data_IF_059343601998
#
_entry.id   IF_059343601998
#
_cell.length_a   1.000
_cell.length_b   1.000
_cell.length_c   1.000
_cell.angle_alpha   90.00
_cell.angle_beta   90.00
_cell.angle_gamma   90.00
#
_symmetry.space_group_name_H-M   'P 1'
#
loop_
_entity.id
_entity.type
_entity.pdbx_description
1 polymer ?
#
# COMPACT_ATOMS: atom_id res chain seq x y z
N UNK A 1 -75.70 -1.36 -52.88
CA UNK A 1 -75.22 -1.41 -54.74
C UNK A 1 -74.63 -0.28 -54.99
N UNK A 2 -73.69 -0.33 -55.90
CA UNK A 2 -72.75 0.26 -56.65
C UNK A 2 -73.38 1.51 -57.49
N UNK A 3 -73.65 2.75 -57.31
CA UNK A 3 -72.79 3.49 -57.80
C UNK A 3 -74.07 5.05 -58.48
N UNK A 4 -73.11 5.57 -59.68
CA UNK A 4 -72.54 7.05 -59.34
C UNK A 4 -72.94 8.24 -60.09
N UNK A 5 -72.18 9.03 -59.04
CA UNK A 5 -71.81 10.15 -60.13
C UNK A 5 -72.35 11.06 -61.09
N UNK A 6 -72.24 12.48 -61.81
CA UNK A 6 -72.20 13.57 -61.42
C UNK A 6 -72.61 14.91 -61.82
N UNK A 7 -71.94 15.86 -61.53
CA UNK A 7 -71.68 17.46 -61.97
C UNK A 7 -72.97 17.96 -62.39
N UNK A 8 -73.01 19.51 -62.34
CA UNK A 8 -72.10 20.38 -62.63
C UNK A 8 -72.38 21.66 -61.51
N UNK A 9 -70.74 22.03 -61.64
CA UNK A 9 -70.85 23.27 -60.86
C UNK A 9 -71.51 24.77 -61.74
N UNK A 10 -71.80 25.76 -61.28
CA UNK A 10 -70.45 26.60 -61.04
C UNK A 10 -71.09 28.20 -60.33
N UNK A 11 -70.22 28.87 -59.30
CA UNK A 11 -70.35 30.45 -58.89
C UNK A 11 -71.48 31.17 -58.29
N UNK A 12 -70.74 32.28 -57.83
CA UNK A 12 -70.15 32.99 -57.14
C UNK A 12 -70.76 33.90 -56.51
N UNK A 13 -69.92 34.87 -54.88
CA UNK A 13 -70.19 36.44 -54.75
C UNK A 13 -69.46 36.56 -53.44
N UNK A 14 -68.95 37.74 -53.59
CA UNK A 14 -68.16 38.34 -52.26
C UNK A 14 -68.83 39.18 -51.23
N UNK A 15 -68.68 40.22 -50.86
CA UNK A 15 -67.65 40.24 -48.89
C UNK A 15 -68.52 40.98 -48.25
N UNK A 16 -67.89 41.39 -47.32
CA UNK A 16 -66.40 41.48 -46.84
C UNK A 16 -66.52 41.45 -44.67
N UNK A 17 -65.72 41.72 -44.09
CA UNK A 17 -65.36 41.64 -42.93
C UNK A 17 -65.69 42.57 -41.33
N UNK A 18 -64.96 42.26 -40.45
CA UNK A 18 -65.03 43.03 -39.30
C UNK A 18 -63.71 42.07 -38.36
N UNK A 19 -63.23 42.57 -37.61
CA UNK A 19 -62.43 43.70 -37.29
C UNK A 19 -61.11 43.24 -36.30
N UNK A 20 -59.62 43.72 -35.79
CA UNK A 20 -59.07 44.15 -35.16
C UNK A 20 -58.33 42.71 -34.33
N UNK A 21 -56.90 42.80 -34.15
CA UNK A 21 -56.01 43.14 -33.20
C UNK A 21 -54.52 42.61 -33.19
N UNK A 22 -52.85 42.78 -33.28
CA UNK A 22 -52.14 42.56 -33.73
C UNK A 22 -51.12 41.84 -32.78
N UNK A 23 -50.34 40.92 -33.98
CA UNK A 23 -49.00 41.03 -33.33
C UNK A 23 -48.26 40.92 -34.64
N UNK A 24 -46.76 41.19 -35.29
CA UNK A 24 -45.87 40.69 -35.67
C UNK A 24 -45.03 40.00 -35.68
N UNK A 25 -45.06 38.94 -36.65
CA UNK A 25 -44.04 37.47 -36.74
C UNK A 25 -42.75 37.91 -37.39
N UNK A 26 -41.60 37.89 -36.96
CA UNK A 26 -40.29 38.46 -37.57
C UNK A 26 -40.01 37.56 -38.50
N UNK A 27 -39.62 38.21 -39.55
CA UNK A 27 -38.82 37.80 -40.64
C UNK A 27 -37.33 37.44 -40.77
N UNK A 28 -36.70 36.45 -41.18
CA UNK A 28 -35.31 35.72 -41.50
C UNK A 28 -34.39 36.16 -40.49
N UNK A 29 -34.17 34.75 -39.79
CA UNK A 29 -32.38 34.69 -39.03
C UNK A 29 -31.70 35.21 -40.07
N UNK A 30 -29.94 35.93 -39.49
CA UNK A 30 -28.60 35.66 -40.09
C UNK A 30 -28.09 34.00 -40.29
N UNK A 31 -27.48 33.94 -41.33
CA UNK A 31 -26.61 33.08 -40.97
C UNK A 31 -25.97 32.80 -40.02
N UNK A 32 -25.70 31.32 -39.87
CA UNK A 32 -24.89 30.66 -38.57
C UNK A 32 -23.29 30.95 -38.54
N UNK A 33 -22.62 31.99 -38.03
CA UNK A 33 -21.15 31.51 -37.19
C UNK A 33 -20.77 30.62 -37.21
N UNK A 34 -19.84 29.33 -37.60
CA UNK A 34 -19.25 29.11 -36.37
C UNK A 34 -18.55 29.26 -35.55
N UNK A 35 -19.21 28.21 -34.66
CA UNK A 35 -18.71 28.25 -33.32
C UNK A 35 -17.49 27.29 -32.67
N UNK A 36 -16.48 27.82 -32.53
CA UNK A 36 -15.44 26.41 -32.65
C UNK A 36 -15.96 25.61 -31.27
N UNK A 37 -16.41 24.71 -31.33
CA UNK A 37 -16.80 23.39 -30.29
C UNK A 37 -15.77 23.36 -29.44
N UNK A 38 -16.20 23.45 -27.89
CA UNK A 38 -15.03 23.17 -27.03
C UNK A 38 -14.16 21.80 -26.95
N UNK A 39 -13.04 21.48 -26.96
CA UNK A 39 -12.74 20.23 -26.83
C UNK A 39 -12.84 19.43 -26.12
N UNK A 40 -13.78 18.63 -26.03
CA UNK A 40 -14.19 17.71 -25.16
C UNK A 40 -13.59 16.31 -25.06
N UNK A 41 -13.14 16.41 -25.47
CA UNK A 41 -11.62 14.90 -25.91
C UNK A 41 -10.52 15.21 -24.66
N UNK A 42 -10.38 16.29 -24.25
CA UNK A 42 -9.17 16.65 -23.41
C UNK A 42 -9.38 15.81 -22.02
N UNK A 43 -10.60 16.21 -21.50
CA UNK A 43 -10.99 15.52 -20.03
C UNK A 43 -11.07 14.10 -20.32
N UNK A 44 -11.39 13.78 -21.26
CA UNK A 44 -11.09 11.86 -21.23
C UNK A 44 -9.74 11.29 -21.09
N UNK A 45 -8.91 12.33 -22.26
CA UNK A 45 -7.14 11.80 -22.04
C UNK A 45 -6.31 12.38 -20.95
N UNK A 46 -7.36 13.06 -19.89
CA UNK A 46 -6.74 13.62 -18.66
C UNK A 46 -6.95 12.42 -18.00
N UNK A 47 -8.49 11.97 -17.79
CA UNK A 47 -8.90 10.85 -17.09
C UNK A 47 -8.67 9.90 -17.14
N UNK A 48 -7.87 9.46 -18.32
CA UNK A 48 -7.34 8.13 -18.72
C UNK A 48 -5.85 7.76 -18.23
N UNK A 49 -5.52 8.73 -18.04
CA UNK A 49 -3.56 8.76 -17.92
C UNK A 49 -3.94 8.80 -16.24
N UNK A 50 -5.11 9.53 -15.55
CA UNK A 50 -4.64 9.54 -14.32
C UNK A 50 -5.20 7.84 -13.69
N UNK A 51 -6.22 7.48 -14.68
CA UNK A 51 -6.32 5.82 -13.61
C UNK A 51 -5.31 4.94 -14.07
N UNK A 52 -4.31 4.97 -15.50
CA UNK A 52 -3.38 4.50 -15.44
C UNK A 52 -2.25 4.63 -14.77
N UNK A 53 -1.92 5.66 -14.08
CA UNK A 53 -0.97 6.20 -13.33
C UNK A 53 -1.16 4.83 -12.38
N UNK A 54 -2.62 5.40 -11.52
CA UNK A 54 -3.51 5.13 -10.56
C UNK A 54 -2.87 3.49 -10.31
N UNK A 55 -2.87 2.45 -11.58
CA UNK A 55 -3.09 1.05 -11.73
C UNK A 55 -1.88 0.69 -11.87
N UNK A 56 -1.21 1.50 -12.42
CA UNK A 56 0.35 1.45 -12.24
C UNK A 56 0.87 1.53 -11.11
N UNK A 57 0.67 2.05 -10.19
CA UNK A 57 1.00 2.58 -8.66
C UNK A 57 0.50 1.19 -8.05
N UNK A 58 -0.95 1.35 -8.12
CA UNK A 58 -1.46 -0.03 -7.35
C UNK A 58 -0.60 -1.20 -7.75
N UNK A 59 -0.42 -1.53 -8.54
CA UNK A 59 0.33 -2.67 -9.72
C UNK A 59 1.74 -2.73 -8.78
N UNK A 60 2.13 -1.17 -9.08
CA UNK A 60 3.78 -1.37 -8.28
C UNK A 60 3.68 -1.65 -6.79
N UNK A 61 2.48 -1.64 -5.97
CA UNK A 61 2.49 -1.20 -4.70
C UNK A 61 2.28 -2.82 -4.45
N UNK A 62 1.41 -3.74 -5.05
CA UNK A 62 0.77 -4.92 -4.87
C UNK A 62 2.30 -5.97 -5.37
N UNK A 63 3.04 -5.67 -6.37
CA UNK A 63 4.43 -6.32 -6.50
C UNK A 63 5.15 -6.44 -5.50
N UNK A 64 5.37 -4.70 -5.10
CA UNK A 64 6.31 -4.98 -3.81
C UNK A 64 6.11 -5.42 -2.67
N UNK A 65 4.74 -5.79 -2.56
CA UNK A 65 4.23 -6.36 -1.20
C UNK A 65 4.31 -8.04 -1.82
N UNK A 66 3.71 -8.11 -3.05
CA UNK A 66 4.73 -9.62 -3.30
C UNK A 66 5.62 -10.35 -3.32
N UNK A 67 6.48 -9.05 -3.85
CA UNK A 67 7.55 -9.22 -3.64
C UNK A 67 8.59 -9.56 -2.04
N UNK A 68 8.39 -8.84 -1.25
CA UNK A 68 8.13 -9.05 -0.33
C UNK A 68 7.67 -10.14 0.69
N UNK A 69 6.63 -10.93 -0.21
CA UNK A 69 6.15 -12.28 0.16
C UNK A 69 6.35 -13.22 -0.45
N UNK A 70 6.90 -12.94 -1.30
CA UNK A 70 7.48 -14.03 -2.39
C UNK A 70 8.44 -15.45 -2.27
N UNK A 71 8.77 -15.86 -0.41
CA UNK A 71 9.16 -16.42 0.21
C UNK A 71 8.39 -17.45 0.22
N UNK A 72 7.53 -17.75 -0.80
CA UNK A 72 6.67 -19.02 -0.57
C UNK A 72 7.83 -20.32 -0.62
N UNK A 73 7.50 -20.42 1.17
CA UNK A 73 7.50 -22.10 1.27
C UNK A 73 8.73 -22.46 0.95
N UNK A 74 9.77 -22.27 0.53
CA UNK A 74 10.63 -22.66 -0.03
C UNK A 74 11.97 -23.05 1.79
N UNK A 75 11.95 -24.84 1.33
CA UNK A 75 13.02 -25.13 2.89
C UNK A 75 13.84 -23.58 3.37
N UNK A 76 13.36 -23.19 4.77
CA UNK A 76 14.00 -22.02 5.07
C UNK A 76 15.24 -22.26 5.16
N UNK A 77 16.28 -22.45 4.60
CA UNK A 77 17.84 -22.84 4.77
C UNK A 77 18.66 -21.57 5.64
N UNK A 78 19.15 -21.84 6.55
CA UNK A 78 19.72 -20.64 7.58
C UNK A 78 21.26 -20.03 6.99
N UNK A 79 20.97 -18.58 5.94
CA UNK A 79 22.21 -18.39 5.40
C UNK A 79 22.17 -16.68 5.86
N UNK A 80 23.22 -15.94 5.71
CA UNK A 80 23.57 -14.72 6.17
C UNK A 80 22.28 -13.53 5.73
N UNK A 81 21.92 -13.89 4.07
CA UNK A 81 21.16 -13.47 3.73
C UNK A 81 19.61 -13.30 4.72
N UNK A 82 19.34 -14.54 5.03
CA UNK A 82 17.82 -15.06 5.18
C UNK A 82 18.08 -14.68 7.20
N UNK A 83 19.16 -14.95 7.45
CA UNK A 83 19.46 -14.27 9.14
C UNK A 83 19.03 -12.55 9.34
N UNK A 84 19.78 -12.29 7.95
CA UNK A 84 20.13 -10.81 8.03
C UNK A 84 18.13 -9.71 8.08
N UNK A 85 17.56 -10.78 7.66
CA UNK A 85 16.10 -10.19 7.52
C UNK A 85 15.08 -10.77 8.23
N UNK A 86 15.32 -12.07 8.90
CA UNK A 86 14.67 -12.04 10.25
C UNK A 86 15.15 -11.07 11.71
N UNK A 87 16.31 -11.13 11.71
CA UNK A 87 17.33 -9.95 12.21
C UNK A 87 16.33 -8.57 12.47
N UNK A 88 17.02 -8.43 10.95
CA UNK A 88 15.95 -6.99 10.52
C UNK A 88 14.37 -6.73 10.61
N UNK A 89 13.64 -7.73 10.37
CA UNK A 89 12.03 -7.77 10.95
C UNK A 89 11.89 -7.58 11.70
N UNK A 90 12.48 -8.59 13.08
CA UNK A 90 12.71 -8.37 14.99
C UNK A 90 12.79 -6.97 14.99
N UNK A 91 14.07 -6.09 14.42
CA UNK A 91 14.55 -5.11 15.31
C UNK A 91 13.78 -3.81 14.60
N UNK A 92 13.07 -4.35 13.27
CA UNK A 92 11.92 -3.53 13.02
C UNK A 92 10.60 -3.19 13.96
N UNK A 93 10.46 -4.43 14.32
CA UNK A 93 8.94 -4.62 15.28
C UNK A 93 9.21 -3.89 16.52
N UNK A 94 10.54 -4.56 17.13
CA UNK A 94 11.18 -3.22 18.43
C UNK A 94 11.06 -1.54 18.20
N UNK A 95 11.31 -1.11 17.04
CA UNK A 95 11.36 -0.08 16.51
C UNK A 95 9.74 0.79 16.78
N UNK A 96 9.36 -0.07 15.90
CA UNK A 96 7.39 0.08 15.76
C UNK A 96 6.65 -0.02 16.43
N UNK A 97 7.07 -0.91 18.13
CA UNK A 97 6.28 -1.29 19.14
C UNK A 97 5.17 -2.22 18.57
N UNK A 98 5.56 -3.27 17.32
CA UNK A 98 5.27 -4.13 17.11
C UNK A 98 4.88 -5.61 17.91
N UNK A 99 4.23 -5.45 19.34
CA UNK A 99 4.45 -6.50 20.86
C UNK A 99 4.16 -7.87 19.96
N UNK A 100 3.16 -8.11 19.03
CA UNK A 100 2.27 -9.37 19.01
C UNK A 100 4.22 -10.16 18.22
N UNK A 101 4.63 -9.10 17.31
CA UNK A 101 5.44 -9.74 15.78
C UNK A 101 6.65 -9.98 16.91
N UNK A 102 7.38 -8.86 17.77
CA UNK A 102 8.27 -8.85 18.90
C UNK A 102 7.67 -10.02 19.82
N UNK A 103 6.49 -10.48 20.62
CA UNK A 103 5.85 -11.32 21.06
C UNK A 103 6.55 -12.84 20.26
N UNK A 104 5.69 -13.41 19.04
CA UNK A 104 6.45 -14.60 18.49
C UNK A 104 7.87 -14.58 17.80
N UNK A 105 8.48 -13.24 18.27
CA UNK A 105 9.89 -13.84 18.11
C UNK A 105 10.52 -14.63 19.20
N UNK A 106 10.35 -13.58 20.51
CA UNK A 106 11.01 -13.93 21.34
C UNK A 106 10.42 -15.25 22.31
N UNK A 107 8.95 -15.45 21.99
CA UNK A 107 8.71 -16.53 22.26
C UNK A 107 9.36 -18.66 21.76
N UNK A 108 10.32 -17.95 20.75
CA UNK A 108 10.67 -18.98 19.88
C UNK A 108 9.86 -20.15 19.07
N UNK A 109 8.89 -19.96 18.68
CA UNK A 109 7.51 -20.77 18.17
C UNK A 109 6.48 -21.55 18.95
N UNK A 110 6.54 -20.77 20.28
CA UNK A 110 5.08 -21.33 21.30
C UNK A 110 4.36 -20.35 20.99
N UNK A 111 4.40 -18.60 20.69
CA UNK A 111 3.45 -17.89 21.04
C UNK A 111 1.99 -17.85 20.16
N UNK A 112 2.09 -19.12 19.72
CA UNK A 112 0.62 -19.20 18.86
C UNK A 112 -0.10 -20.57 19.38
N UNK A 113 0.80 -21.23 20.12
CA UNK A 113 0.63 -22.34 20.86
C UNK A 113 -0.09 -21.75 22.37
N UNK A 114 0.04 -20.53 22.80
CA UNK A 114 -0.17 -19.95 24.40
C UNK A 114 -1.40 -19.71 24.32
N UNK A 115 -2.34 -19.99 25.55
CA UNK A 115 -3.68 -19.92 25.23
C UNK A 115 -3.84 -18.18 25.94
N UNK A 116 -3.09 -17.69 27.22
CA UNK A 116 -2.92 -16.60 27.66
C UNK A 116 -1.41 -15.39 27.06
N UNK A 117 -1.55 -14.90 26.05
CA UNK A 117 -0.21 -14.34 25.29
C UNK A 117 -0.10 -12.86 26.02
N UNK A 118 -0.83 -12.66 27.60
CA UNK A 118 -0.66 -11.27 28.18
C UNK A 118 0.51 -11.12 28.90
N UNK A 119 1.20 -12.13 29.01
CA UNK A 119 2.84 -12.05 29.88
C UNK A 119 3.45 -11.39 28.42
N UNK A 120 3.54 -12.89 27.95
CA UNK A 120 4.50 -12.31 26.82
C UNK A 120 4.44 -11.01 25.32
N UNK A 121 3.45 -10.62 25.40
CA UNK A 121 2.82 -9.27 24.73
C UNK A 121 3.49 -8.20 25.83
N UNK A 122 2.73 -7.90 27.22
CA UNK A 122 3.85 -7.26 28.22
C UNK A 122 5.68 -6.94 28.16
N UNK A 123 6.19 -8.42 27.99
CA UNK A 123 7.43 -8.69 28.12
C UNK A 123 7.56 -7.80 26.61
N UNK A 124 7.21 -7.98 25.39
CA UNK A 124 7.51 -7.28 24.28
C UNK A 124 7.19 -6.08 24.30
N UNK A 125 6.37 -5.18 24.78
CA UNK A 125 6.18 -4.23 25.00
C UNK A 125 7.04 -3.78 25.58
N UNK A 126 7.60 -4.10 26.73
CA UNK A 126 8.57 -3.39 27.73
C UNK A 126 9.92 -3.42 26.75
N UNK A 127 10.09 -4.51 25.89
CA UNK A 127 12.03 -4.36 25.33
C UNK A 127 11.50 -3.87 23.85
N UNK A 128 10.25 -3.42 23.83
CA UNK A 128 10.53 -1.93 22.48
C UNK A 128 10.56 -1.02 23.17
N UNK A 129 10.12 -0.28 24.37
CA UNK A 129 9.91 0.35 25.10
C UNK A 129 11.35 0.72 25.49
N UNK A 130 12.06 -0.33 26.06
CA UNK A 130 13.29 -0.40 26.58
C UNK A 130 14.23 -0.20 25.42
N UNK A 131 13.98 -0.70 24.05
CA UNK A 131 15.03 -0.91 22.83
C UNK A 131 14.84 0.93 22.10
N UNK A 132 13.48 1.38 22.28
CA UNK A 132 13.14 2.75 21.75
C UNK A 132 13.80 4.14 22.64
N UNK A 133 13.67 3.58 23.70
CA UNK A 133 14.48 4.44 25.00
C UNK A 133 15.93 4.63 23.98
N UNK A 134 16.93 3.69 24.04
CA UNK A 134 18.28 3.25 23.74
C UNK A 134 18.79 3.58 22.28
N UNK A 135 17.91 3.19 21.37
CA UNK A 135 17.54 3.52 20.00
C UNK A 135 16.51 3.84 19.34
N UNK A 136 16.71 4.95 18.44
CA UNK A 136 15.51 5.25 17.32
C UNK A 136 14.89 4.04 16.02
N UNK A 137 16.24 3.85 16.02
CA UNK A 137 15.87 2.67 14.59
C UNK A 137 17.52 1.56 14.55
N UNK A 138 17.44 0.71 14.08
CA UNK A 138 18.59 -0.17 13.96
C UNK A 138 18.36 -0.75 12.72
N UNK A 139 19.71 -0.84 11.49
CA UNK A 139 19.69 -1.68 10.39
C UNK A 139 20.98 -2.42 10.73
N UNK A 140 20.69 -3.62 10.84
CA UNK A 140 21.56 -4.68 10.07
C UNK A 140 22.10 -3.94 9.21
N UNK A 141 23.82 -4.11 8.90
CA UNK A 141 24.75 -3.80 7.72
C UNK A 141 24.95 -5.07 7.47
N UNK A 142 25.90 -5.77 8.62
CA UNK A 142 26.37 -7.01 8.41
C UNK A 142 26.18 -8.39 9.28
N UNK A 143 26.17 -9.41 8.48
CA UNK A 143 26.37 -10.39 9.70
C UNK A 143 27.77 -11.11 9.40
N UNK A 144 28.56 -10.70 10.79
CA UNK A 144 29.85 -11.09 10.87
C UNK A 144 30.33 -12.51 10.84
N UNK A 145 29.88 -13.81 11.49
CA UNK A 145 29.56 -14.57 12.33
C UNK A 145 28.09 -15.41 12.22
N UNK A 146 28.31 -16.60 11.66
CA UNK A 146 26.88 -17.52 12.25
C UNK A 146 27.69 -18.45 12.71
N UNK A 147 27.04 -19.27 14.41
CA UNK A 147 27.61 -20.22 15.00
C UNK A 147 26.77 -21.24 14.76
N UNK A 148 26.28 -22.21 14.11
CA UNK A 148 25.36 -23.50 14.24
C UNK A 148 25.68 -24.21 15.95
N UNK A 149 25.23 -24.71 16.60
CA UNK A 149 25.24 -25.46 17.53
C UNK A 149 24.21 -26.43 17.41
N UNK A 150 23.23 -26.52 16.97
CA UNK A 150 21.95 -27.40 15.95
C UNK A 150 21.84 -27.35 15.10
N UNK A 151 21.20 -28.46 14.00
CA UNK A 151 20.57 -28.02 12.78
C UNK A 151 19.14 -27.24 12.75
N UNK A 152 18.77 -26.63 13.91
CA UNK A 152 17.65 -25.83 14.05
C UNK A 152 18.00 -24.64 14.95
N UNK A 153 18.97 -24.25 15.21
CA UNK A 153 19.39 -22.96 15.80
C UNK A 153 20.75 -22.61 15.67
N UNK A 154 20.93 -21.45 15.74
CA UNK A 154 22.31 -20.70 15.76
C UNK A 154 22.30 -19.66 16.51
N UNK A 155 23.69 -19.24 16.71
CA UNK A 155 24.09 -17.76 17.29
C UNK A 155 24.65 -17.32 15.89
N UNK A 156 24.20 -15.79 15.94
CA UNK A 156 24.53 -14.82 14.93
C UNK A 156 25.30 -13.88 15.65
N UNK A 157 26.54 -13.04 15.29
CA UNK A 157 27.09 -11.77 15.63
C UNK A 157 26.93 -10.95 14.39
N UNK A 158 26.33 -9.75 14.82
CA UNK A 158 25.72 -8.72 13.33
C UNK A 158 26.38 -7.44 13.47
N UNK A 159 26.48 -6.05 12.69
CA UNK A 159 26.85 -5.55 12.88
C UNK A 159 25.66 -4.76 12.52
N UNK A 160 25.02 -3.46 13.21
CA UNK A 160 23.63 -2.60 12.71
C UNK A 160 24.24 -1.22 13.25
N UNK A 161 23.99 -0.19 12.08
CA UNK A 161 23.71 1.12 11.87
C UNK A 161 22.47 1.67 12.93
N UNK A 162 22.70 1.96 14.43
CA UNK A 162 21.75 2.78 14.90
C UNK A 162 21.56 4.04 15.01
N UNK A 163 20.59 4.57 14.77
CA UNK A 163 20.33 6.16 15.50
C UNK A 163 19.62 6.06 16.63
N UNK A 164 20.63 6.70 17.62
CA UNK A 164 20.44 6.75 18.88
C UNK A 164 19.26 7.45 19.40
N UNK A 165 18.21 7.49 20.32
CA UNK A 165 17.32 8.22 20.92
C UNK A 165 17.74 9.32 21.64
N UNK A 166 17.52 10.51 21.10
CA UNK A 166 18.16 11.90 21.92
C UNK A 166 18.09 13.17 20.86
N UNK A 167 18.19 13.92 21.47
CA UNK A 167 18.22 15.32 20.70
C UNK A 167 19.27 15.51 19.44
N UNK A 168 20.25 15.04 19.80
CA UNK A 168 21.47 14.61 18.53
C UNK A 168 21.07 13.19 17.53
N UNK A 169 20.69 12.96 17.30
CA UNK A 169 20.46 11.84 16.40
C UNK A 169 21.55 11.61 15.77
N UNK A 170 22.33 10.64 16.10
CA UNK A 170 23.96 10.61 16.24
C UNK A 170 23.48 9.27 15.64
N UNK A 171 23.98 8.54 14.08
CA UNK A 171 24.36 7.38 13.76
C UNK A 171 25.38 6.32 14.53
N UNK A 172 25.86 5.45 14.91
CA UNK A 172 26.59 4.65 15.17
C UNK A 172 26.57 3.34 14.68
N UNK A 173 27.72 2.83 14.55
CA UNK A 173 27.77 1.32 14.13
C UNK A 173 27.83 0.30 15.92
N UNK A 174 27.28 -0.61 15.59
CA UNK A 174 27.04 -1.39 16.75
C UNK A 174 27.14 -3.05 16.79
N UNK A 175 27.79 -3.91 17.52
CA UNK A 175 27.85 -5.29 17.10
C UNK A 175 26.44 -5.40 18.12
N UNK A 176 26.14 -6.65 17.74
CA UNK A 176 25.20 -7.46 18.50
C UNK A 176 25.32 -8.81 18.25
N UNK A 177 24.26 -9.71 18.45
CA UNK A 177 24.61 -11.17 19.07
C UNK A 177 23.34 -11.42 19.21
N UNK A 178 22.62 -11.98 18.05
CA UNK A 178 21.25 -12.76 18.31
C UNK A 178 21.16 -14.54 18.23
N UNK A 179 20.55 -14.73 19.01
CA UNK A 179 19.96 -16.59 18.98
C UNK A 179 18.86 -16.62 17.93
N UNK A 180 18.81 -17.35 17.13
CA UNK A 180 18.15 -17.96 16.12
C UNK A 180 17.64 -18.95 15.89
N UNK A 181 16.22 -19.51 16.03
CA UNK A 181 15.64 -20.89 15.96
C UNK A 181 14.92 -21.10 14.52
N UNK A 182 15.55 -21.84 13.46
CA UNK A 182 15.12 -21.99 12.66
C UNK A 182 13.68 -23.35 12.67
N UNK A 183 12.43 -22.58 12.27
CA UNK A 183 11.14 -23.30 12.16
C UNK A 183 10.50 -23.59 11.08
N UNK A 184 11.07 -24.06 10.44
CA UNK A 184 10.34 -23.49 8.63
C UNK A 184 9.49 -23.52 8.71
N UNK A 185 8.38 -22.19 7.82
CA UNK A 185 9.17 -21.49 7.15
C UNK A 185 10.09 -20.12 7.42
N UNK A 186 9.72 -20.07 9.03
CA UNK A 186 10.35 -19.47 9.37
C UNK A 186 11.58 -19.36 10.17
N UNK A 187 12.56 -18.13 10.63
CA UNK A 187 13.61 -17.50 11.18
C UNK A 187 13.16 -16.65 12.75
N UNK A 188 13.21 -17.23 13.42
CA UNK A 188 12.87 -16.31 15.11
C UNK A 188 14.28 -16.14 15.81
N UNK A 189 14.09 -14.70 15.78
CA UNK A 189 14.93 -14.41 16.91
C UNK A 189 14.57 -14.86 18.32
N UNK A 190 15.32 -15.41 19.00
CA UNK A 190 14.72 -15.81 20.27
C UNK A 190 15.26 -15.58 21.28
N UNK A 191 16.57 -14.40 21.31
CA UNK A 191 17.14 -13.28 21.62
C UNK A 191 18.05 -12.73 21.01
N UNK A 192 18.05 -11.24 21.81
CA UNK A 192 18.91 -10.34 21.07
C UNK A 192 19.94 -9.76 22.09
N UNK A 193 21.04 -9.59 22.05
CA UNK A 193 21.87 -9.22 22.81
C UNK A 193 22.63 -7.80 22.70
N UNK A 194 22.80 -6.49 22.15
CA UNK A 194 23.70 -5.51 21.54
C UNK A 194 25.01 -5.35 22.61
N UNK A 195 25.69 -5.44 21.92
CA UNK A 195 27.35 -5.42 22.94
C UNK A 195 27.73 -3.72 23.21
N UNK A 196 27.78 -3.52 24.33
CA UNK A 196 28.07 -2.32 24.73
C UNK A 196 29.96 -2.18 24.61
N UNK A 197 29.94 -1.59 23.15
CA UNK A 197 31.15 -1.17 22.61
C UNK A 197 31.52 -0.74 21.11
N UNK A 198 31.60 0.61 21.13
CA UNK A 198 32.32 0.78 19.58
C UNK A 198 33.52 0.28 19.33
N UNK A 199 33.78 0.45 18.29
CA UNK A 199 34.47 -0.32 17.10
C UNK A 199 35.05 0.84 16.28
#
# INVERSE_FOLDING_TARGET
>A
MAGPYPYPEPFPQHPPYPDQVPSPYPGALPPPMPYPGKPRRRGLLIGGIVVLVVVALAAAAVTLVFALRRDDATDTVLTPASARTSIQGFLDALSRGDDEEIARHASCGVFDQIKDKKADMALANLASDAFRRQFGSAKVTSIDKIVTWSPNQAQVLFTMEVTQAGRSQTESSRQAVAQLLIQKPDILVCSYLPRTGQY
#
